data_IF_986037692329
#
_entry.id   IF_986037692329
#
_cell.length_a   1.000
_cell.length_b   1.000
_cell.length_c   1.000
_cell.angle_alpha   90.00
_cell.angle_beta   90.00
_cell.angle_gamma   90.00
#
_symmetry.space_group_name_H-M   'P 1'
#
loop_
_entity.id
_entity.type
_entity.pdbx_description
1 polymer ?
#
# COMPACT_ATOMS: atom_id res chain seq x y z
N UNK A 1 16.16 -5.50 21.65
CA UNK A 1 14.81 -5.18 20.87
C UNK A 1 15.00 -3.98 19.93
N UNK A 2 14.49 -4.91 18.91
CA UNK A 2 14.52 -4.71 17.57
C UNK A 2 13.38 -4.87 16.99
N UNK A 3 12.38 -5.24 17.39
CA UNK A 3 11.10 -5.44 16.13
C UNK A 3 10.08 -4.47 16.23
N UNK A 4 9.90 -3.10 17.20
CA UNK A 4 8.70 -1.95 16.70
C UNK A 4 9.75 -1.18 16.06
N UNK A 5 10.70 -1.23 15.47
CA UNK A 5 11.12 0.26 14.39
C UNK A 5 10.62 -0.22 13.54
N UNK A 6 10.20 -1.61 12.43
CA UNK A 6 9.67 -1.80 11.12
C UNK A 6 8.31 -1.77 11.52
N UNK A 7 7.55 -1.25 12.12
CA UNK A 7 5.86 -1.37 12.60
C UNK A 7 5.77 -0.11 12.09
N UNK A 8 6.64 0.82 12.88
CA UNK A 8 6.68 2.35 13.02
C UNK A 8 6.72 3.22 12.04
N UNK A 9 8.00 2.23 10.65
CA UNK A 9 8.62 2.82 9.28
C UNK A 9 7.74 2.69 8.60
N UNK A 10 6.65 1.66 8.85
CA UNK A 10 5.31 0.91 8.02
C UNK A 10 4.33 2.33 8.35
N UNK A 11 4.03 2.51 9.36
CA UNK A 11 2.78 3.68 9.94
C UNK A 11 3.50 5.36 9.45
N UNK A 12 4.34 5.00 8.92
CA UNK A 12 5.51 6.41 8.81
C UNK A 12 5.29 6.77 7.35
N UNK A 13 4.89 5.18 6.60
CA UNK A 13 4.70 4.89 5.47
C UNK A 13 3.28 5.04 4.78
N UNK A 14 2.38 5.14 5.41
CA UNK A 14 1.27 5.37 4.74
C UNK A 14 0.79 6.76 5.23
N UNK A 15 1.84 7.83 5.01
CA UNK A 15 1.44 9.07 4.64
C UNK A 15 0.94 8.92 3.32
N UNK A 16 -0.51 9.94 2.86
CA UNK A 16 -1.20 10.47 1.60
C UNK A 16 -0.41 10.32 0.42
N UNK A 17 0.50 10.73 0.56
CA UNK A 17 1.43 10.51 -0.69
C UNK A 17 1.94 8.88 -0.97
N UNK A 18 1.96 8.16 -0.33
CA UNK A 18 2.42 6.71 -0.28
C UNK A 18 1.17 6.21 -1.08
N UNK A 19 0.34 6.46 -0.24
CA UNK A 19 -1.48 5.63 -0.37
C UNK A 19 -1.35 5.55 -1.83
N UNK A 20 -1.32 7.24 -2.28
CA UNK A 20 -1.43 7.70 -4.03
C UNK A 20 -0.47 6.71 -4.64
N UNK A 21 0.84 7.08 -3.91
CA UNK A 21 1.61 5.91 -5.53
C UNK A 21 1.23 4.41 -5.14
N UNK A 22 0.54 4.07 -4.60
CA UNK A 22 0.29 2.46 -4.17
C UNK A 22 -0.62 2.30 -4.46
N UNK A 23 -1.85 2.98 -4.91
CA UNK A 23 -3.17 3.06 -5.55
C UNK A 23 -3.15 3.43 -7.15
N UNK A 24 -2.50 4.18 -7.47
CA UNK A 24 -1.64 4.30 -8.84
C UNK A 24 -1.00 3.00 -9.68
N UNK A 25 0.13 2.56 -8.49
CA UNK A 25 0.58 1.22 -9.20
C UNK A 25 -0.51 0.12 -9.35
N UNK A 26 -1.25 0.29 -8.36
CA UNK A 26 -2.32 -0.72 -8.40
C UNK A 26 -2.92 -0.96 -9.55
N UNK A 27 -3.92 -0.10 -9.89
CA UNK A 27 -4.48 0.62 -11.23
C UNK A 27 -3.84 0.43 -12.87
N UNK A 28 -2.65 1.27 -12.58
CA UNK A 28 -1.32 0.98 -13.91
C UNK A 28 -0.95 -0.60 -13.97
N UNK A 29 -0.67 -1.21 -12.73
CA UNK A 29 0.27 -2.21 -12.97
C UNK A 29 1.50 -1.81 -12.95
N UNK A 30 2.20 -0.75 -13.67
CA UNK A 30 3.40 -1.01 -14.26
C UNK A 30 3.73 0.68 -15.12
N UNK A 31 4.12 1.33 -14.68
CA UNK A 31 4.12 2.68 -15.32
C UNK A 31 5.72 3.07 -14.95
N UNK A 32 5.92 4.51 -16.07
CA UNK A 32 6.79 4.96 -15.92
C UNK A 32 7.39 6.28 -14.39
N UNK A 33 8.22 6.62 -14.51
CA UNK A 33 9.03 7.66 -12.95
C UNK A 33 7.83 8.86 -13.67
N UNK A 34 8.05 9.80 -14.78
CA UNK A 34 7.72 10.94 -15.04
C UNK A 34 5.86 10.75 -14.94
N UNK A 35 5.58 9.37 -15.64
CA UNK A 35 4.01 9.47 -15.89
C UNK A 35 2.83 9.48 -13.85
N UNK A 36 4.29 8.43 -13.74
CA UNK A 36 3.49 8.52 -11.44
C UNK A 36 3.53 9.27 -10.96
N UNK A 37 4.53 10.16 -11.39
CA UNK A 37 4.45 11.54 -10.93
C UNK A 37 3.70 12.74 -11.40
N UNK A 38 3.13 12.57 -12.33
CA UNK A 38 2.22 13.44 -12.92
C UNK A 38 0.57 12.43 -12.41
N UNK A 39 0.75 11.49 -12.44
CA UNK A 39 -0.78 11.35 -11.70
C UNK A 39 -1.17 11.08 -10.61
N UNK A 40 0.37 11.59 -9.39
CA UNK A 40 -0.20 11.73 -8.53
C UNK A 40 0.41 12.83 -7.49
N UNK A 41 0.57 14.12 -8.56
CA UNK A 41 0.38 15.08 -8.06
C UNK A 41 0.92 15.33 -7.46
N UNK A 42 2.46 14.93 -6.88
CA UNK A 42 3.45 15.44 -5.80
C UNK A 42 4.47 15.46 -6.06
N UNK A 43 4.93 17.02 -5.82
CA UNK A 43 6.33 17.18 -5.70
C UNK A 43 7.15 16.46 -5.60
N UNK A 44 8.18 16.96 -6.66
CA UNK A 44 9.57 15.56 -7.04
C UNK A 44 9.92 15.08 -6.01
N UNK A 45 10.53 15.96 -4.64
CA UNK A 45 11.21 15.87 -3.53
C UNK A 45 10.34 14.86 -2.83
N UNK A 46 9.13 14.98 -2.65
CA UNK A 46 8.36 14.48 -1.69
C UNK A 46 8.04 13.06 -1.92
N UNK A 47 7.86 13.24 -3.82
CA UNK A 47 7.44 11.42 -4.19
C UNK A 47 9.07 11.17 -4.32
N UNK A 48 10.07 11.22 -4.73
CA UNK A 48 11.54 10.70 -4.76
C UNK A 48 11.72 10.11 -2.98
N UNK A 49 11.35 10.84 -2.09
CA UNK A 49 11.05 10.47 -1.06
C UNK A 49 10.35 8.99 -0.31
N UNK A 50 9.28 9.25 -0.78
CA UNK A 50 7.96 8.45 -1.32
C UNK A 50 8.39 6.95 -1.95
N UNK A 51 8.73 7.18 -3.30
CA UNK A 51 9.31 6.12 -3.52
C UNK A 51 10.24 5.19 -2.77
N UNK A 52 11.26 5.70 -2.30
CA UNK A 52 12.64 5.51 -1.63
C UNK A 52 12.14 4.54 -0.24
N UNK A 53 11.27 5.20 0.17
CA UNK A 53 10.38 4.29 1.20
C UNK A 53 9.90 3.32 1.31
N UNK A 54 9.08 3.63 0.39
CA UNK A 54 8.30 2.02 -0.84
C UNK A 54 8.67 0.92 -1.29
N UNK A 55 10.55 1.67 -1.62
CA UNK A 55 11.29 -0.14 -2.10
C UNK A 55 11.92 -0.22 -0.78
N UNK A 56 12.43 0.27 0.09
CA UNK A 56 13.23 -0.01 1.15
C UNK A 56 11.71 -0.88 2.31
N UNK A 57 10.88 -0.57 1.96
CA UNK A 57 9.74 -2.18 2.66
C UNK A 57 9.40 -2.99 1.65
N UNK A 58 10.37 -2.94 0.03
CA UNK A 58 9.78 -4.12 -0.65
C UNK A 58 8.29 -4.27 -1.08
N UNK A 59 7.55 -2.85 -0.96
CA UNK A 59 6.36 -2.31 -1.67
C UNK A 59 6.56 -2.66 -2.96
N UNK A 60 7.41 -1.84 -3.24
CA UNK A 60 7.34 -1.43 -5.12
C UNK A 60 8.98 -1.97 -5.47
N UNK A 61 9.12 -2.07 -6.52
CA UNK A 61 10.35 -2.59 -7.46
C UNK A 61 10.54 -1.65 -8.75
N UNK A 62 11.59 -1.18 -8.47
CA UNK A 62 12.41 -0.35 -9.99
C UNK A 62 13.16 -1.46 -11.10
N UNK A 63 12.20 -1.49 -12.48
CA UNK A 63 13.18 -2.29 -13.56
C UNK A 63 12.90 -1.61 -14.64
N UNK A 64 14.35 -0.76 -14.57
CA UNK A 64 14.61 0.21 -15.59
C UNK A 64 14.09 1.66 -15.55
N UNK A 65 13.40 2.25 -16.38
CA UNK A 65 12.71 3.62 -16.13
C UNK A 65 11.00 2.91 -15.38
N UNK A 66 10.79 2.13 -14.90
CA UNK A 66 8.73 1.59 -14.77
C UNK A 66 9.23 1.33 -13.47
N UNK A 67 8.41 1.43 -12.80
CA UNK A 67 7.77 1.06 -11.26
C UNK A 67 6.70 -0.08 -11.18
N UNK A 68 6.96 -0.79 -10.47
CA UNK A 68 5.74 -1.85 -10.47
C UNK A 68 5.32 -2.33 -9.07
N UNK A 69 4.32 -2.43 -8.26
CA UNK A 69 3.88 -3.06 -6.91
C UNK A 69 4.46 -4.22 -6.98
N UNK A 70 5.66 -4.75 -6.07
CA UNK A 70 5.85 -6.18 -6.02
C UNK A 70 4.16 -6.55 -5.47
N UNK A 71 4.95 -8.36 -4.86
CA UNK A 71 3.67 -8.99 -4.56
C UNK A 71 3.38 -8.80 -2.91
N UNK A 72 3.91 -8.35 -2.33
CA UNK A 72 4.09 -7.60 -0.87
C UNK A 72 3.06 -6.12 -0.59
N UNK A 73 3.44 -5.60 -1.94
CA UNK A 73 2.95 -4.20 -2.11
C UNK A 73 1.19 -4.58 -2.77
N UNK A 74 1.57 -5.00 -3.26
CA UNK A 74 -0.31 -5.93 -4.18
C UNK A 74 -1.01 -5.82 -3.02
N UNK A 75 -0.61 -6.82 -2.06
CA UNK A 75 -1.22 -7.32 -0.91
C UNK A 75 -1.70 -6.15 0.17
N UNK A 76 -0.51 -5.36 0.71
CA UNK A 76 -1.19 -4.50 1.37
C UNK A 76 -1.98 -3.40 0.80
N UNK A 77 -2.09 -3.04 -0.67
CA UNK A 77 -3.07 -2.07 -1.47
C UNK A 77 -4.02 -2.52 -1.33
N UNK A 78 -4.35 -4.02 -2.14
CA UNK A 78 -5.70 -4.56 -1.93
C UNK A 78 -6.21 -4.42 -0.36
N UNK A 79 -5.93 -4.46 0.72
CA UNK A 79 -5.71 -4.18 1.99
C UNK A 79 -6.49 -3.10 2.42
N UNK A 80 -5.76 -1.98 1.73
CA UNK A 80 -6.32 -0.89 1.79
C UNK A 80 -7.75 -0.50 1.51
N UNK A 81 -7.87 -0.91 -0.01
CA UNK A 81 -8.75 -0.89 -0.64
C UNK A 81 -10.10 -1.23 -0.20
N UNK A 82 -10.16 -2.90 0.28
CA UNK A 82 -10.88 -3.14 1.39
C UNK A 82 -11.34 -2.65 2.22
N UNK A 83 -10.72 -1.69 3.17
CA UNK A 83 -11.25 -1.14 4.18
C UNK A 83 -11.62 -0.17 3.74
N UNK A 84 -12.11 0.11 2.56
CA UNK A 84 -12.70 1.82 2.17
C UNK A 84 -11.72 3.12 1.57
N UNK A 85 -10.37 2.91 1.85
CA UNK A 85 -9.62 3.96 1.52
C UNK A 85 -9.28 3.59 0.25
N UNK A 86 -10.61 4.67 -0.92
CA UNK A 86 -10.38 5.40 -2.04
C UNK A 86 -9.83 6.55 -2.06
N UNK A 87 -8.94 6.96 -3.34
CA UNK A 87 -8.71 8.12 -3.56
C UNK A 87 -10.41 8.60 -4.25
N UNK A 88 -10.61 9.75 -3.90
CA UNK A 88 -11.51 10.48 -4.42
C UNK A 88 -13.08 10.06 -4.18
N UNK A 89 -13.23 9.42 -3.24
CA UNK A 89 -14.60 9.11 -2.31
C UNK A 89 -14.87 10.15 -1.44
N UNK A 90 -16.15 11.18 -1.37
CA UNK A 90 -16.10 11.48 -0.02
C UNK A 90 -17.16 9.98 0.84
N UNK A 91 -16.47 10.15 2.08
CA UNK A 91 -17.21 8.78 3.05
C UNK A 91 -18.52 9.01 3.22
N UNK A 92 -19.40 8.71 2.11
CA UNK A 92 -20.75 8.83 1.80
C UNK A 92 -21.14 7.96 3.40
N UNK A 93 -22.14 7.77 4.18
CA UNK A 93 -22.70 7.12 5.35
C UNK A 93 -23.26 6.46 4.40
N UNK A 94 -22.47 4.76 4.71
CA UNK A 94 -23.32 3.35 3.87
C UNK A 94 -23.67 2.54 5.19
N UNK A 95 -24.84 2.91 6.03
CA UNK A 95 -25.64 2.50 6.55
C UNK A 95 -25.02 0.81 7.48
N UNK A 96 -25.12 0.89 8.70
CA UNK A 96 -24.15 0.53 9.96
C UNK A 96 -23.70 -1.10 10.27
N UNK A 97 -25.18 -2.27 9.62
CA UNK A 97 -24.91 -3.41 10.05
C UNK A 97 -24.32 -4.60 8.77
N UNK A 98 -24.18 -4.21 7.35
CA UNK A 98 -23.62 -4.85 6.29
C UNK A 98 -22.51 -4.62 6.21
N UNK A 99 -21.65 -3.20 6.35
CA UNK A 99 -20.26 -2.47 6.31
C UNK A 99 -19.70 -3.34 7.38
N UNK A 100 -20.35 -3.54 8.72
CA UNK A 100 -19.30 -4.62 9.89
C UNK A 100 -19.11 -5.67 9.51
N UNK A 101 -19.62 -6.71 8.87
CA UNK A 101 -19.64 -7.80 8.16
C UNK A 101 -18.24 -7.58 7.07
N UNK A 102 -18.59 -6.94 6.25
CA UNK A 102 -17.29 -6.70 5.04
C UNK A 102 -16.69 -6.19 5.62
N UNK A 103 -16.13 -5.42 6.37
CA UNK A 103 -15.32 -4.75 7.41
C UNK A 103 -14.44 -5.73 8.43
N UNK A 104 -15.14 -7.14 8.82
CA UNK A 104 -15.02 -8.09 9.67
C UNK A 104 -14.27 -9.03 9.01
N UNK A 105 -14.93 -9.70 7.33
CA UNK A 105 -13.63 -10.13 6.32
C UNK A 105 -12.45 -9.52 6.00
N UNK A 106 -12.53 -8.57 5.90
CA UNK A 106 -11.25 -7.71 5.38
C UNK A 106 -10.37 -7.75 6.46
N UNK A 107 -10.61 -7.54 7.82
CA UNK A 107 -9.74 -7.27 8.76
C UNK A 107 -9.41 -8.45 8.80
N UNK A 108 -10.17 -10.17 8.89
CA UNK A 108 -9.55 -11.64 9.47
C UNK A 108 -8.83 -11.84 7.39
N UNK A 109 -9.07 -11.35 5.95
CA UNK A 109 -8.16 -11.29 5.48
C UNK A 109 -7.08 -10.96 5.70
N UNK A 110 -6.92 -9.80 5.90
CA UNK A 110 -5.47 -9.11 5.97
C UNK A 110 -4.52 -9.39 7.12
N UNK A 111 -5.48 -10.25 8.41
CA UNK A 111 -4.74 -11.01 9.59
C UNK A 111 -3.99 -12.46 8.73
N UNK A 112 -4.96 -12.99 8.06
CA UNK A 112 -4.61 -14.33 7.37
C UNK A 112 -3.31 -14.24 6.29
N UNK A 113 -3.76 -13.16 5.40
CA UNK A 113 -2.02 -12.64 5.05
C UNK A 113 -0.67 -12.16 5.37
N UNK A 114 -0.93 -11.60 6.82
CA UNK A 114 -0.11 -11.06 7.82
C UNK A 114 0.76 -12.46 8.70
N UNK A 115 0.07 -13.57 8.81
CA UNK A 115 0.20 -15.23 9.16
C UNK A 115 1.07 -15.63 8.11
N UNK A 116 0.44 -15.52 6.96
CA UNK A 116 1.04 -16.45 5.71
C UNK A 116 2.21 -15.83 5.27
N UNK A 117 2.88 -14.42 5.48
CA UNK A 117 3.96 -14.31 5.14
C UNK A 117 4.79 -13.90 6.46
N UNK A 118 4.46 -14.00 7.49
CA UNK A 118 5.30 -14.26 8.75
C UNK A 118 5.81 -15.80 8.72
N UNK A 119 5.05 -17.05 7.92
CA UNK A 119 5.05 -18.19 7.89
C UNK A 119 6.58 -18.11 6.99
N UNK A 120 6.17 -18.14 5.66
CA UNK A 120 7.36 -17.95 4.67
C UNK A 120 8.43 -17.20 4.73
N UNK A 121 8.58 -16.34 5.87
CA UNK A 121 9.97 -15.72 6.18
C UNK A 121 10.56 -16.51 7.22
N UNK A 122 10.30 -17.80 7.55
CA UNK A 122 10.73 -18.65 8.92
C UNK A 122 11.38 -19.91 8.06
N UNK A 123 11.06 -20.53 6.78
CA UNK A 123 11.66 -21.53 6.49
C UNK A 123 12.52 -21.51 5.04
N UNK A 124 13.58 -20.16 4.99
CA UNK A 124 14.43 -19.93 4.19
C UNK A 124 15.47 -19.45 4.52
#
# INVERSE_FOLDING_TARGET
MEKNDTIYKIFKLFKENVIKILFVLREKEKIRWKELQEETKISTATFNRALSALKDVNFIKKENEYYSLTWTGKLVTDGLILIGLHIGEEMEEVADEVAEKLLAKDIIMATIMLVLVSIKKREK
#
